data_IF_086724391109
#
_entry.id   IF_086724391109
#
_cell.length_a   1.000
_cell.length_b   1.000
_cell.length_c   1.000
_cell.angle_alpha   90.00
_cell.angle_beta   90.00
_cell.angle_gamma   90.00
#
_symmetry.space_group_name_H-M   'P 1'
#
loop_
_entity.id
_entity.type
_entity.pdbx_description
1 polymer ?
#
# COMPACT_ATOMS: atom_id res chain seq x y z
N UNK A 1 -48.55 -20.71 4.10
CA UNK A 1 -49.54 -20.66 2.85
C UNK A 1 -48.84 -21.80 2.64
N UNK A 2 -49.71 -23.04 1.83
CA UNK A 2 -48.71 -24.19 1.57
C UNK A 2 -49.13 -24.30 0.14
N UNK A 3 -47.82 -23.92 -0.53
CA UNK A 3 -47.52 -24.09 -1.84
C UNK A 3 -47.78 -24.97 -3.17
N UNK A 4 -48.18 -26.19 -2.22
CA UNK A 4 -48.44 -27.20 -3.01
C UNK A 4 -48.93 -27.57 -4.19
N UNK A 5 -50.31 -26.33 -4.38
CA UNK A 5 -51.04 -26.66 -5.02
C UNK A 5 -51.34 -25.74 -5.82
N UNK A 6 -50.19 -24.69 -6.30
CA UNK A 6 -50.20 -23.13 -7.17
C UNK A 6 -49.04 -24.38 -8.80
N UNK A 7 -49.31 -23.91 -9.55
CA UNK A 7 -48.96 -23.79 -11.09
C UNK A 7 -47.37 -23.20 -11.05
N UNK A 8 -46.51 -23.67 -12.08
CA UNK A 8 -45.77 -23.60 -11.64
C UNK A 8 -45.13 -21.79 -11.78
N UNK A 9 -45.74 -21.51 -13.03
CA UNK A 9 -45.69 -20.09 -13.05
C UNK A 9 -45.75 -18.91 -11.98
N UNK A 10 -47.13 -19.65 -11.17
CA UNK A 10 -47.38 -18.90 -10.31
C UNK A 10 -47.12 -19.29 -8.54
N UNK A 11 -46.30 -20.22 -8.22
CA UNK A 11 -45.16 -19.80 -7.10
C UNK A 11 -43.86 -19.39 -7.81
N UNK A 12 -43.37 -19.18 -9.09
CA UNK A 12 -42.23 -18.25 -9.51
C UNK A 12 -42.26 -16.79 -9.13
N UNK A 13 -43.65 -16.73 -9.36
CA UNK A 13 -44.21 -14.93 -9.39
C UNK A 13 -44.46 -14.92 -7.67
N UNK A 14 -44.85 -15.84 -6.91
CA UNK A 14 -45.18 -15.34 -5.66
C UNK A 14 -43.71 -15.09 -5.16
N UNK A 15 -42.46 -16.82 -5.15
CA UNK A 15 -41.15 -16.30 -4.96
C UNK A 15 -40.62 -15.28 -4.92
N UNK A 16 -40.67 -14.96 -6.63
CA UNK A 16 -39.71 -13.60 -6.98
C UNK A 16 -40.80 -12.20 -6.08
N UNK A 17 -41.47 -12.20 -5.76
CA UNK A 17 -42.26 -11.50 -5.13
C UNK A 17 -41.86 -11.43 -3.61
N UNK A 18 -41.83 -12.36 -3.01
CA UNK A 18 -41.30 -12.29 -1.54
C UNK A 18 -39.51 -12.15 -1.85
N UNK A 19 -38.96 -12.69 -2.49
CA UNK A 19 -37.42 -12.50 -2.89
C UNK A 19 -37.37 -10.56 -2.56
N UNK A 20 -38.72 -10.07 -3.65
CA UNK A 20 -38.41 -8.03 -3.81
C UNK A 20 -39.02 -7.81 -2.51
N UNK A 21 -39.63 -8.15 -1.66
CA UNK A 21 -40.40 -7.92 -0.52
C UNK A 21 -39.14 -8.06 0.76
N UNK A 22 -38.37 -8.97 0.58
CA UNK A 22 -36.82 -9.22 1.49
C UNK A 22 -36.53 -8.17 1.28
N UNK A 23 -35.95 -8.00 -0.23
CA UNK A 23 -34.91 -6.97 -0.49
C UNK A 23 -35.29 -5.50 -0.40
N UNK A 24 -35.92 -5.16 -0.51
CA UNK A 24 -36.73 -3.93 -0.25
C UNK A 24 -36.14 -2.71 1.08
N UNK A 25 -36.27 -3.47 2.23
CA UNK A 25 -35.75 -2.78 2.87
C UNK A 25 -34.23 -3.15 3.34
N UNK A 26 -33.47 -4.06 2.76
CA UNK A 26 -32.04 -4.54 2.82
C UNK A 26 -31.42 -3.31 1.68
N UNK A 27 -32.19 -2.91 0.70
CA UNK A 27 -31.51 -2.13 -0.29
C UNK A 27 -31.00 -0.51 0.20
N UNK A 28 -32.28 -0.03 1.09
CA UNK A 28 -32.22 0.85 1.82
C UNK A 28 -31.03 1.04 3.13
N UNK A 29 -31.03 0.16 3.71
CA UNK A 29 -30.02 -0.11 4.36
C UNK A 29 -28.29 -0.30 3.96
N UNK A 30 -28.72 -1.02 2.92
CA UNK A 30 -27.41 -0.62 2.07
C UNK A 30 -26.68 0.43 1.44
N UNK A 31 -27.44 1.25 0.46
CA UNK A 31 -27.75 2.81 0.44
C UNK A 31 -27.30 3.91 1.52
N UNK A 32 -27.53 3.17 2.57
CA UNK A 32 -27.52 4.28 3.77
C UNK A 32 -26.06 3.74 4.57
N UNK A 33 -25.34 2.53 4.86
CA UNK A 33 -24.22 2.36 4.66
C UNK A 33 -22.91 3.17 3.54
N UNK A 34 -23.84 3.44 1.72
CA UNK A 34 -22.57 3.65 1.13
C UNK A 34 -22.77 4.97 0.96
N UNK A 35 -23.88 5.88 1.42
CA UNK A 35 -24.02 7.21 1.54
C UNK A 35 -23.47 7.28 2.72
N UNK A 36 -22.99 7.24 3.95
CA UNK A 36 -22.13 6.97 4.67
C UNK A 36 -20.69 7.35 4.59
N UNK A 37 -20.21 5.58 3.89
CA UNK A 37 -18.63 5.64 3.75
C UNK A 37 -18.39 6.77 2.17
N UNK A 38 -19.30 6.97 1.61
CA UNK A 38 -19.07 8.36 0.59
C UNK A 38 -18.89 9.34 1.24
N UNK A 39 -19.46 9.56 1.84
CA UNK A 39 -19.43 10.99 3.03
C UNK A 39 -18.58 11.14 3.99
N UNK A 40 -18.46 10.06 4.59
CA UNK A 40 -17.11 10.11 5.08
C UNK A 40 -15.59 9.91 4.86
N UNK A 41 -15.60 9.47 3.65
CA UNK A 41 -14.61 9.50 2.48
C UNK A 41 -14.03 11.07 2.07
N UNK A 42 -15.42 11.36 1.32
CA UNK A 42 -14.97 12.88 0.92
C UNK A 42 -14.29 13.93 2.14
N UNK A 43 -15.07 13.73 3.48
CA UNK A 43 -14.67 14.28 4.41
C UNK A 43 -13.35 14.19 4.80
N UNK A 44 -12.69 13.21 5.07
CA UNK A 44 -11.51 12.51 5.60
C UNK A 44 -10.59 13.11 4.38
N UNK A 45 -10.85 13.03 3.02
CA UNK A 45 -9.89 13.50 1.60
C UNK A 45 -9.63 14.99 1.88
N UNK A 46 -10.93 15.83 2.67
CA UNK A 46 -10.75 16.69 2.76
C UNK A 46 -10.37 17.72 3.68
N UNK A 47 -10.00 17.03 4.81
CA UNK A 47 -8.86 17.07 5.92
C UNK A 47 -7.94 17.08 5.49
N UNK A 48 -7.49 15.71 4.86
CA UNK A 48 -5.74 14.98 4.34
C UNK A 48 -5.55 16.44 3.70
N UNK A 49 -6.22 16.95 2.54
CA UNK A 49 -5.66 17.80 1.71
C UNK A 49 -5.45 19.02 2.25
N UNK A 50 -6.72 19.40 3.52
CA UNK A 50 -6.21 20.67 4.30
C UNK A 50 -5.06 20.95 5.39
N UNK A 51 -4.93 19.24 5.83
CA UNK A 51 -3.60 19.34 6.99
C UNK A 51 -2.32 19.33 5.83
N UNK A 52 -2.25 18.56 4.93
CA UNK A 52 -0.97 18.73 4.10
C UNK A 52 -0.54 20.12 3.58
N UNK A 53 -1.75 21.26 3.21
CA UNK A 53 -1.67 22.62 2.62
C UNK A 53 -0.94 23.30 4.04
N UNK A 54 -1.77 23.12 5.25
CA UNK A 54 -1.76 24.02 6.72
C UNK A 54 -0.22 23.40 7.29
N UNK A 55 0.20 22.22 7.63
CA UNK A 55 0.90 21.39 7.95
C UNK A 55 2.08 20.55 7.78
N UNK A 56 2.25 20.91 6.07
CA UNK A 56 3.44 19.79 5.98
C UNK A 56 3.96 18.91 6.02
N UNK A 57 5.18 19.48 6.70
CA UNK A 57 6.12 18.88 7.91
C UNK A 57 5.17 17.83 8.72
N UNK A 58 3.73 18.23 9.55
CA UNK A 58 3.27 17.12 10.41
C UNK A 58 2.68 16.17 9.64
N UNK A 59 2.12 16.40 8.29
CA UNK A 59 1.42 15.49 7.21
C UNK A 59 2.52 14.50 6.64
N UNK A 60 3.75 15.42 6.43
CA UNK A 60 4.67 14.34 5.83
C UNK A 60 5.08 13.18 7.00
N UNK A 61 5.50 13.45 8.24
CA UNK A 61 5.97 12.70 9.72
C UNK A 61 5.29 11.76 9.83
N UNK A 62 4.09 12.21 9.62
CA UNK A 62 2.53 11.32 10.54
C UNK A 62 2.70 10.17 8.65
N UNK A 63 2.02 10.20 8.02
CA UNK A 63 2.42 9.65 6.70
C UNK A 63 3.52 8.74 6.54
N UNK A 64 4.75 9.42 6.82
CA UNK A 64 5.68 8.23 6.81
C UNK A 64 5.76 7.05 8.02
N UNK A 65 5.60 7.82 9.22
CA UNK A 65 5.38 6.85 10.31
C UNK A 65 4.13 5.69 10.08
N UNK A 66 3.29 5.81 9.27
CA UNK A 66 2.52 5.24 9.14
C UNK A 66 2.63 4.53 7.99
N UNK A 67 3.11 4.42 7.04
CA UNK A 67 3.80 3.98 5.81
C UNK A 67 5.25 3.07 6.26
N UNK A 68 5.48 3.43 7.45
CA UNK A 68 6.87 1.96 7.82
C UNK A 68 5.84 1.22 9.07
N UNK A 69 5.08 1.64 9.44
CA UNK A 69 4.73 0.53 10.52
C UNK A 69 3.10 -0.44 10.23
N UNK A 70 2.78 0.12 9.20
CA UNK A 70 1.29 -0.50 8.91
C UNK A 70 1.95 -2.16 8.34
N UNK A 71 2.95 -1.76 7.21
CA UNK A 71 3.69 -3.31 6.49
C UNK A 71 4.29 -3.95 7.79
N UNK A 72 4.89 -3.27 9.02
CA UNK A 72 5.55 -4.15 10.07
C UNK A 72 4.26 -4.85 10.69
N UNK A 73 2.98 -4.08 10.59
CA UNK A 73 2.34 -5.43 11.45
C UNK A 73 1.51 -6.67 11.02
N UNK A 74 0.81 -6.02 9.41
CA UNK A 74 1.13 -6.98 8.84
C UNK A 74 1.42 -8.47 8.74
N UNK A 75 2.77 -8.53 8.34
CA UNK A 75 4.45 -9.00 8.07
C UNK A 75 4.54 -9.86 9.56
N UNK A 76 4.42 -9.44 10.48
CA UNK A 76 4.53 -10.05 12.09
C UNK A 76 3.51 -10.74 12.40
N UNK A 77 2.07 -10.15 11.86
CA UNK A 77 0.64 -11.33 12.00
C UNK A 77 0.66 -12.45 11.03
N UNK A 78 1.45 -12.18 9.70
CA UNK A 78 1.65 -13.54 8.57
C UNK A 78 3.07 -14.36 8.89
N UNK A 79 3.58 -13.83 9.98
CA UNK A 79 5.04 -14.38 9.79
C UNK A 79 5.96 -15.17 8.86
N UNK A 80 5.94 -13.39 8.48
CA UNK A 80 6.54 -13.30 6.84
C UNK A 80 8.16 -12.87 7.06
N UNK A 81 9.04 -13.51 8.09
CA UNK A 81 10.28 -13.08 8.89
C UNK A 81 11.05 -12.81 7.72
N UNK A 82 11.53 -13.16 6.03
CA UNK A 82 12.43 -12.73 5.32
C UNK A 82 12.07 -11.04 5.42
N UNK A 83 10.95 -10.76 5.32
CA UNK A 83 10.53 -9.55 5.02
C UNK A 83 10.98 -8.39 6.16
N UNK A 84 10.73 -9.38 7.34
CA UNK A 84 11.60 -8.67 8.40
C UNK A 84 12.61 -8.51 8.88
N UNK A 85 13.54 -9.43 8.27
CA UNK A 85 15.36 -9.15 8.30
C UNK A 85 15.05 -7.69 7.86
N UNK A 86 15.01 -7.78 6.23
CA UNK A 86 15.08 -6.75 5.18
C UNK A 86 14.82 -5.93 5.99
N UNK A 87 13.83 -5.31 6.77
CA UNK A 87 13.24 -4.20 7.31
C UNK A 87 13.70 -3.92 8.37
N UNK A 88 14.19 -4.77 8.96
CA UNK A 88 15.08 -4.36 10.15
C UNK A 88 16.66 -3.93 9.59
N UNK A 89 16.86 -4.21 8.94
CA UNK A 89 18.61 -3.68 8.24
C UNK A 89 18.19 -2.82 7.23
N UNK A 90 17.01 -2.43 6.87
CA UNK A 90 16.73 -1.00 5.53
C UNK A 90 16.12 -0.03 6.77
N UNK A 91 15.61 -0.58 7.89
CA UNK A 91 15.36 0.64 9.10
C UNK A 91 16.66 0.94 10.01
N UNK A 92 17.52 0.63 9.84
CA UNK A 92 18.81 0.76 10.84
C UNK A 92 20.11 1.42 10.09
N UNK A 93 20.14 1.08 8.63
CA UNK A 93 20.80 1.85 7.59
C UNK A 93 20.29 3.29 8.22
N UNK A 94 18.88 3.41 7.32
CA UNK A 94 17.94 4.67 6.74
C UNK A 94 18.04 5.49 8.86
N UNK A 95 17.99 4.92 9.36
CA UNK A 95 17.92 5.69 10.61
C UNK A 95 19.22 6.46 10.95
N UNK A 96 20.84 5.34 10.73
CA UNK A 96 21.64 5.80 10.78
C UNK A 96 21.84 7.02 10.15
N UNK A 97 21.70 6.95 8.68
CA UNK A 97 21.81 8.08 7.70
C UNK A 97 20.81 9.67 7.88
N UNK A 98 19.94 9.26 8.34
CA UNK A 98 18.82 10.53 8.51
C UNK A 98 19.36 10.38 9.91
N UNK A 99 20.09 10.51 10.79
CA UNK A 99 20.60 10.90 12.05
C UNK A 99 21.62 11.63 11.89
N UNK A 100 22.74 11.09 10.92
CA UNK A 100 23.74 11.88 10.45
C UNK A 100 23.13 12.97 9.71
N UNK A 101 22.11 13.14 9.01
CA UNK A 101 21.62 14.23 8.72
C UNK A 101 20.88 15.39 9.24
N UNK A 102 20.12 15.07 10.06
CA UNK A 102 19.64 15.48 11.05
C UNK A 102 20.42 16.69 11.76
N UNK A 103 22.16 16.32 12.35
CA UNK A 103 22.58 16.82 13.43
C UNK A 103 23.39 17.91 13.02
N UNK A 104 23.33 18.58 13.77
CA UNK A 104 24.22 19.98 13.91
C UNK A 104 25.68 20.10 14.58
N UNK A 105 27.03 20.74 14.09
CA UNK A 105 27.00 21.07 12.57
C UNK A 105 26.97 20.35 11.60
N UNK A 106 26.78 20.26 10.43
CA UNK A 106 26.85 19.31 9.44
C UNK A 106 27.81 18.65 8.65
N UNK A 107 28.24 17.45 8.93
CA UNK A 107 30.20 17.48 8.18
C UNK A 107 29.72 17.53 6.90
N UNK A 108 30.60 17.53 6.07
CA UNK A 108 30.70 18.11 4.59
C UNK A 108 30.78 16.58 3.58
N UNK A 109 30.93 15.32 4.64
CA UNK A 109 30.82 13.98 3.94
C UNK A 109 29.34 13.87 4.00
N UNK A 110 28.37 14.12 4.79
CA UNK A 110 27.03 13.21 5.24
C UNK A 110 26.31 13.57 3.91
N UNK A 111 26.48 14.64 3.24
CA UNK A 111 24.94 14.91 1.94
C UNK A 111 25.36 13.53 0.95
N UNK A 112 26.92 13.16 0.55
CA UNK A 112 27.04 12.57 -0.36
C UNK A 112 26.89 10.82 0.51
N UNK A 113 27.05 10.69 1.81
CA UNK A 113 26.84 9.38 2.67
C UNK A 113 24.79 9.45 2.19
N UNK A 114 24.06 10.56 2.07
CA UNK A 114 22.92 10.29 2.20
C UNK A 114 22.45 10.00 0.34
N UNK A 115 23.25 10.94 -0.18
CA UNK A 115 23.06 10.52 -1.18
C UNK A 115 23.16 9.19 -1.78
N UNK A 116 24.31 8.57 -1.71
CA UNK A 116 24.54 7.31 -2.28
C UNK A 116 23.26 5.97 -1.44
N UNK A 117 23.35 6.31 -0.43
CA UNK A 117 22.09 5.31 0.37
C UNK A 117 20.83 5.18 -0.43
N UNK A 118 20.40 6.83 -0.45
CA UNK A 118 18.93 6.30 -1.03
C UNK A 118 19.06 6.45 -2.51
N UNK A 119 20.10 6.54 -3.72
CA UNK A 119 19.92 6.29 -4.96
C UNK A 119 20.54 4.70 -4.78
N UNK A 120 21.22 4.14 -3.77
CA UNK A 120 21.21 2.79 -3.81
C UNK A 120 20.29 1.89 -3.91
N UNK A 121 19.32 1.81 -2.71
CA UNK A 121 17.68 1.58 -2.38
C UNK A 121 16.76 1.78 -3.50
N UNK A 122 16.82 3.31 -4.17
CA UNK A 122 16.34 3.83 -5.33
C UNK A 122 16.82 2.52 -6.30
N UNK A 123 17.60 2.61 -7.23
CA UNK A 123 18.14 1.55 -8.11
C UNK A 123 17.77 -0.12 -7.46
N UNK A 124 17.89 -0.55 -6.16
CA UNK A 124 17.11 -1.94 -5.79
C UNK A 124 16.11 -2.07 -6.06
N UNK A 125 14.51 -1.08 -5.46
CA UNK A 125 13.68 -1.05 -5.50
C UNK A 125 12.87 -0.68 -6.74
N UNK A 126 13.83 -0.32 -7.63
CA UNK A 126 13.75 0.10 -9.30
C UNK A 126 13.71 -1.20 -10.17
N UNK A 127 14.63 -1.35 -10.08
CA UNK A 127 15.14 -3.28 -10.81
C UNK A 127 14.25 -4.36 -9.75
N UNK A 128 13.48 -3.88 -8.41
CA UNK A 128 12.89 -5.20 -8.23
C UNK A 128 12.07 -5.15 -8.66
N UNK A 129 10.84 -3.83 -8.48
CA UNK A 129 9.69 -3.78 -9.44
C UNK A 129 9.21 -4.00 -10.74
N UNK A 130 10.71 -3.61 -11.84
CA UNK A 130 10.74 -4.21 -13.27
C UNK A 130 11.15 -5.41 -12.83
N UNK A 131 11.49 -6.58 -12.38
CA UNK A 131 11.24 -7.83 -12.61
C UNK A 131 9.83 -7.78 -12.00
N UNK A 132 9.73 -7.96 -10.84
CA UNK A 132 8.36 -8.12 -10.36
C UNK A 132 7.16 -8.11 -11.29
N UNK A 133 6.90 -6.41 -11.73
CA UNK A 133 6.05 -6.34 -13.40
C UNK A 133 6.50 -7.39 -14.66
N UNK A 134 7.77 -7.62 -14.89
CA UNK A 134 7.96 -8.62 -15.97
C UNK A 134 7.48 -10.19 -15.45
N UNK A 135 7.68 -10.13 -14.19
CA UNK A 135 6.68 -11.78 -13.66
C UNK A 135 5.51 -11.81 -13.79
N UNK A 136 5.05 -10.67 -13.42
CA UNK A 136 3.55 -10.70 -13.73
C UNK A 136 3.07 -10.73 -15.04
N UNK A 137 3.43 -9.81 -15.77
CA UNK A 137 2.80 -9.55 -17.25
C UNK A 137 4.01 -11.21 -17.71
N UNK A 138 4.29 -11.70 -17.60
CA UNK A 138 4.87 -13.13 -18.39
C UNK A 138 3.70 -14.37 -17.84
N UNK A 139 3.25 -14.04 -16.55
CA UNK A 139 2.71 -15.30 -16.05
C UNK A 139 0.57 -14.76 -16.77
N UNK A 140 0.89 -13.32 -16.66
CA UNK A 140 -0.67 -13.18 -17.20
C UNK A 140 -0.81 -13.03 -19.12
N UNK A 141 0.49 -13.04 -19.67
CA UNK A 141 0.71 -14.09 -20.97
C UNK A 141 0.74 -15.25 -21.44
N UNK A 142 0.86 -15.94 -20.35
CA UNK A 142 0.57 -17.61 -19.99
C UNK A 142 1.85 -18.09 -20.73
N UNK A 143 2.88 -17.41 -20.79
CA UNK A 143 4.53 -17.30 -21.48
C UNK A 143 5.21 -18.06 -19.88
N UNK A 144 5.00 -18.74 -18.82
CA UNK A 144 4.80 -18.95 -17.62
C UNK A 144 4.72 -20.89 -17.79
N UNK A 145 3.80 -21.09 -18.21
CA UNK A 145 3.17 -22.73 -18.59
C UNK A 145 4.15 -23.23 -19.90
N UNK A 146 4.90 -22.15 -20.58
CA UNK A 146 6.26 -22.65 -21.53
C UNK A 146 7.52 -23.29 -20.58
N UNK A 147 7.76 -23.00 -19.14
CA UNK A 147 8.39 -23.43 -18.26
C UNK A 147 8.23 -23.98 -17.57
N UNK A 148 6.94 -24.85 -17.67
CA UNK A 148 5.96 -25.32 -16.59
C UNK A 148 6.17 -25.05 -15.40
N UNK A 149 6.00 -23.53 -15.61
CA UNK A 149 5.83 -22.60 -13.69
C UNK A 149 4.30 -22.75 -13.52
N UNK A 150 3.83 -23.09 -12.35
CA UNK A 150 2.52 -23.03 -11.99
C UNK A 150 2.18 -21.06 -11.92
N UNK A 151 1.27 -21.06 -12.85
CA UNK A 151 0.51 -19.47 -12.41
C UNK A 151 0.68 -18.66 -11.02
N UNK A 152 0.28 -19.75 -10.28
CA UNK A 152 0.23 -19.63 -8.73
C UNK A 152 1.45 -19.06 -8.31
N UNK A 153 2.11 -19.92 -8.66
CA UNK A 153 3.77 -19.69 -7.96
C UNK A 153 4.61 -18.72 -8.72
N UNK A 154 4.18 -18.43 -9.75
CA UNK A 154 5.03 -17.29 -10.95
C UNK A 154 4.27 -15.57 -10.39
N UNK A 155 3.11 -15.58 -10.01
CA UNK A 155 2.45 -14.86 -9.68
C UNK A 155 2.89 -14.20 -8.73
N UNK A 156 3.15 -15.13 -7.32
CA UNK A 156 2.93 -15.18 -5.94
C UNK A 156 4.51 -14.28 -5.99
N UNK A 157 5.18 -14.90 -6.36
CA UNK A 157 6.71 -14.09 -6.99
C UNK A 157 6.66 -13.13 -7.20
N UNK A 158 5.86 -12.77 -8.65
CA UNK A 158 6.03 -11.33 -8.84
C UNK A 158 5.53 -10.55 -8.04
N UNK A 159 4.16 -10.75 -7.50
CA UNK A 159 3.46 -9.27 -6.71
C UNK A 159 4.40 -9.44 -5.56
N UNK A 160 4.80 -10.42 -5.08
CA UNK A 160 5.88 -10.12 -3.62
C UNK A 160 7.02 -9.42 -4.08
N UNK A 161 7.80 -9.51 -5.47
CA UNK A 161 8.88 -8.14 -5.43
C UNK A 161 8.29 -6.85 -5.94
N UNK A 162 6.83 -6.70 -6.66
CA UNK A 162 6.56 -5.76 -6.37
C UNK A 162 6.11 -5.17 -5.41
N UNK A 163 5.57 -5.95 -4.55
CA UNK A 163 5.77 -5.42 -3.04
C UNK A 163 6.92 -4.64 -2.35
N UNK A 164 7.94 -5.39 -2.60
CA UNK A 164 9.28 -4.57 -2.44
C UNK A 164 9.78 -3.72 -2.86
N UNK A 165 9.97 -3.80 -4.25
CA UNK A 165 10.08 -2.67 -4.94
C UNK A 165 9.08 -1.37 -5.04
N UNK A 166 7.98 -1.10 -4.57
CA UNK A 166 7.10 -0.17 -4.24
C UNK A 166 7.54 0.25 -2.96
N UNK A 167 7.16 -0.92 -1.98
CA UNK A 167 7.24 -0.58 -1.10
C UNK A 167 8.64 0.06 -0.14
N UNK A 168 9.49 0.08 0.06
CA UNK A 168 10.99 0.49 -0.21
C UNK A 168 11.26 1.58 -1.23
N UNK A 169 10.92 1.05 -2.70
CA UNK A 169 10.81 2.63 -3.20
C UNK A 169 9.82 4.05 -2.88
N UNK A 170 8.73 3.81 -2.38
CA UNK A 170 7.91 5.19 -1.46
C UNK A 170 8.81 5.43 -0.46
N UNK A 171 9.37 4.53 0.84
CA UNK A 171 9.24 5.09 2.22
C UNK A 171 10.79 5.39 1.52
N UNK A 172 11.69 5.16 0.74
CA UNK A 172 12.58 6.01 0.48
C UNK A 172 13.20 7.32 -0.25
N UNK A 173 11.93 7.61 -0.74
CA UNK A 173 11.69 8.93 -1.26
C UNK A 173 11.15 10.03 -0.80
N UNK A 174 10.37 9.13 0.25
CA UNK A 174 9.86 9.75 1.64
C UNK A 174 11.23 10.38 2.49
N UNK A 175 11.83 9.70 2.88
CA UNK A 175 12.84 9.93 3.86
C UNK A 175 14.36 10.75 2.87
N UNK A 176 13.96 10.53 1.77
CA UNK A 176 15.30 11.35 1.32
C UNK A 176 15.14 12.65 1.09
N UNK A 177 13.61 13.19 0.23
CA UNK A 177 13.08 14.22 0.77
C UNK A 177 13.01 14.96 2.16
N UNK A 178 13.21 14.36 3.07
CA UNK A 178 12.93 14.80 4.48
C UNK A 178 14.58 14.91 4.82
N UNK A 179 15.32 14.14 4.32
CA UNK A 179 17.13 14.42 4.94
C UNK A 179 17.09 15.44 4.07
N UNK A 180 17.15 15.50 3.09
CA UNK A 180 16.98 17.08 2.17
C UNK A 180 16.68 18.60 2.30
N UNK A 181 15.52 18.59 3.42
CA UNK A 181 14.75 19.66 3.82
C UNK A 181 15.33 19.31 4.90
N UNK A 182 16.16 18.83 5.81
CA UNK A 182 16.91 19.26 6.93
C UNK A 182 18.38 20.07 6.53
N UNK A 183 18.87 18.74 5.40
CA UNK A 183 20.68 19.47 5.06
C UNK A 183 20.38 20.74 4.31
N UNK A 184 19.14 21.03 3.75
CA UNK A 184 18.55 22.50 3.25
C UNK A 184 19.06 23.57 4.28
N UNK A 185 17.77 23.50 5.35
CA UNK A 185 17.72 24.38 6.21
C UNK A 185 18.81 24.55 7.29
N UNK A 186 19.83 23.38 6.89
CA UNK A 186 21.07 23.92 7.96
C UNK A 186 22.22 24.46 7.47
N UNK A 187 22.21 24.76 5.77
CA UNK A 187 23.19 24.94 5.20
C UNK A 187 22.78 26.70 4.79
N UNK A 188 21.85 26.69 4.72
CA UNK A 188 20.58 27.95 4.49
C UNK A 188 20.66 28.97 5.82
#
# INVERSE_FOLDING_TARGET
VDLSHLSPEERWRVEHARMHAKHRGHEAMHAEMVLILIATLVVAQLLLVQWKQRHPRSYNMVTLFQMWVVPLYFTIKLYWWRFLVIWVFFSAVTAFVTFRATRKPLVQTTPRLVYKWFLLIYKISYATGIVGYMAVMFTLFGLNLLFRIKPEDAMDFGISLLFYGLYYGVLERDFAEMCADYMASTIG
#
